data_IF_517771617806
#
_entry.id   IF_517771617806
#
_cell.length_a   1.000
_cell.length_b   1.000
_cell.length_c   1.000
_cell.angle_alpha   90.00
_cell.angle_beta   90.00
_cell.angle_gamma   90.00
#
_symmetry.space_group_name_H-M   'P 1'
#
loop_
_entity.id
_entity.type
_entity.pdbx_description
1 polymer ?
#
# COMPACT_ATOMS: atom_id res chain seq x y z
N UNK A 1 3.73 -7.21 115.92
CA UNK A 1 3.26 -6.33 115.05
C UNK A 1 4.13 -5.73 114.11
N UNK A 2 5.33 -5.57 114.18
CA UNK A 2 6.41 -5.34 112.97
C UNK A 2 6.09 -6.20 111.82
N UNK A 3 5.99 -7.27 111.97
CA UNK A 3 6.26 -8.51 110.74
C UNK A 3 5.00 -8.49 109.93
N UNK A 4 3.38 -8.24 110.64
CA UNK A 4 2.59 -8.34 109.83
C UNK A 4 2.32 -6.76 109.01
N UNK A 5 2.50 -6.03 109.16
CA UNK A 5 3.35 -4.46 108.76
C UNK A 5 4.22 -4.56 107.59
N UNK A 6 5.16 -5.25 107.80
CA UNK A 6 5.76 -5.35 106.38
C UNK A 6 5.78 -6.13 105.32
N UNK A 7 5.03 -7.45 105.27
CA UNK A 7 4.23 -8.28 104.57
C UNK A 7 2.97 -7.19 104.35
N UNK A 8 2.14 -6.49 104.49
CA UNK A 8 1.42 -5.97 104.31
C UNK A 8 2.42 -4.29 103.29
N UNK A 9 3.20 -4.02 103.88
CA UNK A 9 3.69 -3.10 102.81
C UNK A 9 4.29 -3.56 101.69
N UNK A 10 4.55 -4.90 101.81
CA UNK A 10 5.38 -5.87 100.54
C UNK A 10 4.11 -6.04 99.83
N UNK A 11 3.58 -6.30 100.18
CA UNK A 11 2.20 -6.95 99.17
C UNK A 11 1.50 -5.45 98.45
N UNK A 12 1.50 -4.52 99.10
CA UNK A 12 0.75 -3.22 99.04
C UNK A 12 2.00 -2.91 97.55
N UNK A 13 3.24 -2.45 97.68
CA UNK A 13 4.20 -2.55 97.06
C UNK A 13 4.27 -3.54 95.47
N UNK A 14 4.14 -5.07 95.97
CA UNK A 14 3.84 -5.90 94.86
C UNK A 14 2.26 -5.67 93.63
N UNK A 15 1.34 -5.15 94.19
CA UNK A 15 0.37 -4.69 93.75
C UNK A 15 0.62 -3.20 92.75
N UNK A 16 0.85 -2.13 93.41
CA UNK A 16 1.26 -0.83 92.76
C UNK A 16 2.43 -1.26 91.91
N UNK A 17 3.04 -1.91 91.52
CA UNK A 17 4.06 -2.55 90.77
C UNK A 17 3.14 -3.58 89.72
N UNK A 18 2.75 -4.21 89.64
CA UNK A 18 1.44 -4.77 89.39
C UNK A 18 0.76 -4.43 88.67
N UNK A 19 -0.06 -3.02 89.00
CA UNK A 19 -0.93 -1.79 88.42
C UNK A 19 -0.28 -1.22 87.41
N UNK A 20 1.23 -0.68 87.71
CA UNK A 20 2.18 -0.01 86.74
C UNK A 20 2.50 -0.92 85.86
N UNK A 21 2.61 -1.91 85.44
CA UNK A 21 3.01 -3.10 84.48
C UNK A 21 1.48 -2.95 83.28
N UNK A 22 0.49 -3.01 83.95
CA UNK A 22 -0.75 -3.12 83.40
C UNK A 22 -0.84 -1.90 82.73
N UNK A 23 -0.46 -0.91 83.24
CA UNK A 23 -0.79 0.53 82.90
C UNK A 23 0.08 0.84 81.67
N UNK A 24 1.75 0.19 81.61
CA UNK A 24 2.17 0.03 80.76
C UNK A 24 2.19 -0.58 79.26
N UNK A 25 1.38 -2.22 79.95
CA UNK A 25 1.16 -3.15 78.68
C UNK A 25 -0.13 -2.33 78.13
N UNK A 26 -1.07 -1.51 78.66
CA UNK A 26 -2.03 -0.99 78.22
C UNK A 26 -1.59 0.03 77.11
N UNK A 27 -1.04 0.82 77.23
CA UNK A 27 -0.27 2.17 76.63
C UNK A 27 0.34 1.48 75.54
N UNK A 28 1.40 0.63 75.39
CA UNK A 28 2.18 -0.09 74.34
C UNK A 28 1.22 -0.66 73.48
N UNK A 29 -0.12 -1.49 73.74
CA UNK A 29 -0.59 -1.84 73.27
C UNK A 29 -1.81 -0.97 72.64
N UNK A 30 -2.33 0.12 72.88
CA UNK A 30 -2.41 1.17 72.25
C UNK A 30 -1.74 1.59 71.06
N UNK A 31 -0.36 2.26 70.79
CA UNK A 31 0.52 2.50 70.86
C UNK A 31 0.82 1.41 69.60
N UNK A 32 1.22 0.12 69.57
CA UNK A 32 0.74 -0.87 68.49
C UNK A 32 0.21 -0.70 67.70
N UNK A 33 -1.18 -0.94 68.50
CA UNK A 33 -2.53 -0.34 67.79
C UNK A 33 -2.49 0.45 66.71
N UNK A 34 -2.31 1.80 67.25
CA UNK A 34 -2.28 3.20 66.32
C UNK A 34 -1.28 3.08 65.03
N UNK A 35 0.08 2.42 65.22
CA UNK A 35 1.03 2.18 64.35
C UNK A 35 0.35 1.12 63.45
N UNK A 36 -0.34 0.03 63.29
CA UNK A 36 -0.62 -0.95 62.68
C UNK A 36 -1.38 -0.16 61.96
N UNK A 37 -2.65 0.95 62.26
CA UNK A 37 -3.66 1.20 61.50
C UNK A 37 -2.92 2.19 60.29
N UNK A 38 -2.42 3.22 61.03
CA UNK A 38 -1.05 3.66 60.00
C UNK A 38 -0.83 3.07 58.67
N UNK A 39 0.47 1.85 59.35
CA UNK A 39 0.58 1.25 58.07
C UNK A 39 -0.45 0.60 57.11
N UNK A 40 -1.34 0.16 57.93
CA UNK A 40 -2.49 -0.39 56.76
C UNK A 40 -2.92 0.84 56.10
N UNK A 41 -3.17 2.03 56.76
CA UNK A 41 -3.89 3.09 55.79
C UNK A 41 -3.04 3.75 54.90
N UNK A 42 -1.60 3.73 55.00
CA UNK A 42 -0.62 4.19 54.48
C UNK A 42 -0.08 2.69 53.03
N UNK A 43 -0.51 1.28 53.33
CA UNK A 43 -0.60 0.23 52.62
C UNK A 43 -1.42 0.56 51.41
N UNK A 44 -2.92 0.68 52.28
CA UNK A 44 -3.98 0.75 51.40
C UNK A 44 -3.65 1.98 50.31
N UNK A 45 -3.28 3.16 50.41
CA UNK A 45 -2.92 4.14 49.43
C UNK A 45 -1.40 3.75 48.45
N UNK A 46 -0.38 3.27 48.98
CA UNK A 46 -0.02 2.61 47.84
C UNK A 46 -0.78 2.00 46.57
N UNK A 47 -1.45 0.89 47.00
CA UNK A 47 -2.17 0.14 46.51
C UNK A 47 -2.92 0.63 45.56
N UNK A 48 -3.70 1.79 45.89
CA UNK A 48 -4.63 2.30 44.97
C UNK A 48 -3.67 2.88 44.06
N UNK A 49 -2.57 3.64 44.52
CA UNK A 49 -1.71 4.53 43.34
C UNK A 49 -0.91 3.62 42.62
N UNK A 50 -1.02 2.70 43.02
CA UNK A 50 -0.29 1.60 41.86
C UNK A 50 -1.03 0.55 41.07
N UNK A 51 -2.49 0.71 41.25
CA UNK A 51 -3.66 0.10 40.68
C UNK A 51 -4.10 1.01 39.33
N UNK A 52 -4.12 2.37 39.75
CA UNK A 52 -4.39 3.65 38.85
C UNK A 52 -3.05 3.77 38.52
N UNK A 53 -1.53 3.58 38.63
CA UNK A 53 -0.69 3.63 37.21
C UNK A 53 -0.68 2.47 36.51
N UNK A 54 -1.27 1.09 37.04
CA UNK A 54 -1.49 0.21 36.24
C UNK A 54 -2.64 0.23 34.89
N UNK A 55 -3.44 1.03 35.72
CA UNK A 55 -4.70 1.09 34.76
C UNK A 55 -4.50 1.61 33.42
N UNK A 56 -3.57 3.29 33.99
CA UNK A 56 -2.88 3.88 32.90
C UNK A 56 -1.72 3.48 31.73
N UNK A 57 -1.00 2.85 32.22
CA UNK A 57 -0.32 1.99 31.40
C UNK A 57 -0.48 0.77 30.41
N UNK A 58 -1.62 0.38 30.87
CA UNK A 58 -2.58 -0.64 30.13
C UNK A 58 -3.34 0.01 29.20
N UNK A 59 -3.69 1.41 29.00
CA UNK A 59 -4.21 2.14 28.28
C UNK A 59 -3.40 2.27 27.15
N UNK A 60 -1.81 3.01 27.49
CA UNK A 60 -0.64 3.19 26.77
C UNK A 60 -0.54 2.17 26.01
N UNK A 61 -0.14 1.10 26.77
CA UNK A 61 -0.12 -0.25 25.87
C UNK A 61 -0.44 -0.78 24.90
N UNK A 62 -2.00 -0.13 24.88
CA UNK A 62 -3.22 -0.77 24.26
C UNK A 62 -3.13 0.39 23.14
N UNK A 63 -2.87 1.76 23.11
CA UNK A 63 -2.48 2.57 22.13
C UNK A 63 -1.63 2.68 21.00
N UNK A 64 -0.61 1.63 21.96
CA UNK A 64 0.78 1.62 21.28
C UNK A 64 0.41 0.77 20.21
N UNK A 65 0.04 -0.36 20.59
CA UNK A 65 -0.53 -1.52 19.83
C UNK A 65 -1.38 -1.23 18.78
N UNK A 66 -2.29 -0.97 18.91
CA UNK A 66 -3.34 -0.23 17.73
C UNK A 66 -2.36 0.83 16.59
N UNK A 67 -1.23 1.66 17.33
CA UNK A 67 -0.80 2.52 16.66
C UNK A 67 -0.08 1.45 15.53
N UNK A 68 0.90 0.74 15.70
CA UNK A 68 1.97 -0.40 15.38
C UNK A 68 0.85 -0.74 14.79
N UNK A 69 0.51 -2.05 14.46
CA UNK A 69 -0.61 -2.47 13.79
C UNK A 69 -0.83 -1.39 12.80
N UNK A 70 -1.66 -0.14 12.46
CA UNK A 70 -1.96 0.66 11.65
C UNK A 70 -0.53 0.96 10.90
N UNK A 71 0.64 1.34 11.43
CA UNK A 71 1.94 1.62 10.92
C UNK A 71 2.39 0.14 9.89
N UNK A 72 2.39 -0.74 10.39
CA UNK A 72 2.67 -1.85 9.47
C UNK A 72 1.63 -2.18 8.83
N UNK A 73 0.43 -1.99 8.58
CA UNK A 73 -0.84 -2.12 7.72
C UNK A 73 -0.70 -1.26 6.41
N UNK A 74 0.31 -0.05 6.95
CA UNK A 74 0.93 1.03 5.89
C UNK A 74 2.18 0.61 5.35
N UNK A 75 2.85 0.06 6.07
CA UNK A 75 4.38 -0.18 5.36
C UNK A 75 4.12 -1.42 4.09
N UNK A 76 2.91 -2.25 4.73
CA UNK A 76 3.05 -3.29 3.70
C UNK A 76 2.21 -3.18 2.51
N UNK A 77 1.35 -2.00 2.68
CA UNK A 77 0.72 -1.56 1.55
C UNK A 77 1.51 -0.09 0.60
N UNK A 78 2.58 -0.02 1.35
CA UNK A 78 4.06 0.61 0.28
C UNK A 78 4.79 -0.05 -0.10
N UNK A 79 5.75 -1.35 0.88
CA UNK A 79 6.14 -2.16 0.05
C UNK A 79 5.55 -2.94 -1.10
N UNK A 80 4.26 -3.05 -0.92
CA UNK A 80 3.68 -3.46 -2.42
C UNK A 80 3.51 -2.58 -3.34
N UNK A 81 3.16 -1.05 -3.26
CA UNK A 81 3.39 -0.01 -4.29
C UNK A 81 4.94 0.33 -4.67
N UNK A 82 6.37 0.00 -3.50
CA UNK A 82 7.54 0.10 -3.83
C UNK A 82 8.02 -1.16 -5.02
N UNK A 83 7.22 -2.54 -4.54
CA UNK A 83 7.64 -3.80 -5.61
C UNK A 83 7.03 -3.26 -6.82
N UNK A 84 5.59 -2.55 -6.93
CA UNK A 84 5.48 -2.25 -7.75
C UNK A 84 5.84 -1.07 -9.03
N UNK A 85 7.32 -0.20 -8.36
CA UNK A 85 7.96 0.92 -8.82
C UNK A 85 9.17 0.18 -8.97
N UNK A 86 9.39 -1.23 -8.95
CA UNK A 86 10.66 -2.06 -8.98
C UNK A 86 11.53 -2.02 -10.45
N UNK A 87 12.64 -2.03 -11.16
CA UNK A 87 13.18 -2.21 -12.30
C UNK A 87 12.61 -3.32 -13.23
N UNK A 88 11.99 -4.35 -12.27
CA UNK A 88 10.60 -5.39 -13.01
C UNK A 88 9.58 -5.10 -13.97
N UNK A 89 9.20 -3.79 -13.17
CA UNK A 89 7.80 -3.72 -13.53
C UNK A 89 8.26 -2.27 -14.54
N UNK A 90 9.38 -1.92 -14.63
CA UNK A 90 9.78 -0.70 -15.80
C UNK A 90 9.57 -1.43 -17.00
N UNK A 91 10.08 -2.51 -17.35
CA UNK A 91 10.03 -3.08 -18.54
C UNK A 91 8.87 -3.64 -19.17
N UNK A 92 7.97 -3.53 -18.11
CA UNK A 92 6.44 -3.97 -18.39
C UNK A 92 6.02 -2.88 -18.99
N UNK A 93 6.25 -2.00 -17.91
CA UNK A 93 5.55 -0.44 -18.29
C UNK A 93 5.92 -0.37 -19.60
N UNK A 94 7.12 -0.10 -19.99
CA UNK A 94 7.88 0.33 -21.53
C UNK A 94 6.91 -0.69 -22.62
N UNK A 95 6.90 -1.71 -21.92
CA UNK A 95 5.87 -2.51 -23.46
C UNK A 95 4.61 -2.10 -23.70
N UNK A 96 3.94 -1.84 -22.30
CA UNK A 96 2.75 -1.26 -22.33
C UNK A 96 2.80 -0.18 -22.99
N UNK A 97 3.52 1.30 -22.40
CA UNK A 97 3.47 2.28 -23.08
C UNK A 97 3.40 1.57 -24.88
N UNK A 98 4.31 1.03 -25.39
CA UNK A 98 5.11 0.63 -26.70
C UNK A 98 3.64 0.50 -27.62
N UNK A 99 2.91 -0.34 -26.71
CA UNK A 99 1.59 -0.96 -26.71
C UNK A 99 0.40 0.11 -27.14
N UNK A 100 0.05 1.20 -26.21
CA UNK A 100 -0.32 2.60 -26.29
C UNK A 100 -0.16 3.62 -27.68
N UNK A 101 1.07 3.45 -27.99
CA UNK A 101 1.62 4.35 -28.83
C UNK A 101 1.77 3.52 -30.29
N UNK A 102 1.42 2.68 -30.38
CA UNK A 102 1.05 1.72 -31.47
C UNK A 102 -0.28 1.81 -31.98
N UNK A 103 -1.00 1.90 -31.17
CA UNK A 103 -2.72 2.06 -31.34
C UNK A 103 -3.14 3.97 -31.14
N UNK A 104 -2.33 4.32 -31.20
CA UNK A 104 -2.39 6.21 -31.10
C UNK A 104 -1.65 6.36 -32.42
N UNK A 105 -0.65 5.61 -33.24
CA UNK A 105 -0.49 5.93 -34.18
C UNK A 105 -1.49 5.59 -35.48
N UNK A 106 -1.96 4.07 -35.16
CA UNK A 106 -3.40 3.31 -36.04
C UNK A 106 -4.18 4.12 -35.88
N UNK A 107 -4.95 5.16 -35.02
CA UNK A 107 -6.13 5.76 -34.75
C UNK A 107 -5.84 7.51 -35.54
N UNK A 108 -4.52 8.09 -35.40
CA UNK A 108 -4.19 8.88 -35.91
C UNK A 108 -3.73 8.82 -37.41
N UNK A 109 -3.57 7.25 -38.34
CA UNK A 109 -3.28 7.41 -38.81
C UNK A 109 -4.92 7.12 -40.07
N UNK A 110 -5.49 6.90 -39.19
CA UNK A 110 -7.29 6.41 -39.44
C UNK A 110 -8.25 8.08 -39.48
N UNK A 111 -7.76 8.96 -38.30
CA UNK A 111 -8.71 9.94 -38.77
C UNK A 111 -7.63 11.32 -37.57
N UNK A 112 -6.58 11.62 -38.75
CA UNK A 112 -5.60 12.78 -38.03
C UNK A 112 -6.26 14.09 -37.95
N UNK A 113 -7.22 14.23 -38.26
CA UNK A 113 -8.11 15.46 -38.10
C UNK A 113 -8.82 15.26 -36.53
N UNK A 114 -8.90 14.44 -36.23
CA UNK A 114 -9.66 14.06 -34.28
C UNK A 114 -8.37 13.58 -33.36
N UNK A 115 -7.37 13.49 -34.05
CA UNK A 115 -6.39 13.02 -33.20
C UNK A 115 -6.27 14.13 -32.19
N UNK A 116 -6.84 14.87 -31.65
CA UNK A 116 -6.47 16.47 -30.75
C UNK A 116 -5.54 16.11 -29.61
N UNK A 117 -5.75 15.19 -28.93
CA UNK A 117 -4.78 14.59 -27.57
C UNK A 117 -3.74 13.69 -27.45
N UNK A 118 -2.65 13.91 -27.39
CA UNK A 118 -1.56 13.22 -27.49
C UNK A 118 -1.61 12.65 -25.93
N UNK A 119 -2.06 12.80 -24.96
CA UNK A 119 -2.46 12.20 -23.53
C UNK A 119 -3.42 11.34 -23.66
N UNK A 120 -4.12 11.39 -24.54
CA UNK A 120 -5.24 10.37 -24.33
C UNK A 120 -4.96 9.06 -25.01
N UNK A 121 -4.95 7.99 -24.30
CA UNK A 121 -5.13 6.32 -25.01
C UNK A 121 -5.81 6.15 -25.90
N UNK A 122 -5.41 6.19 -27.14
CA UNK A 122 -6.93 5.86 -28.27
C UNK A 122 -6.70 4.05 -28.04
N UNK A 123 -7.57 3.43 -28.31
CA UNK A 123 -8.08 2.09 -28.88
C UNK A 123 -8.20 1.91 -30.29
N UNK A 124 -8.28 0.47 -30.78
CA UNK A 124 -8.50 0.07 -31.67
C UNK A 124 -10.16 -0.21 -31.37
N UNK A 125 -11.05 -0.08 -30.43
CA UNK A 125 -12.61 0.34 -30.40
C UNK A 125 -12.70 1.84 -30.79
N UNK A 126 -11.75 2.49 -30.24
CA UNK A 126 -12.52 3.64 -30.62
C UNK A 126 -12.06 4.25 -31.65
N UNK A 127 -11.43 3.56 -32.52
CA UNK A 127 -11.60 3.67 -33.84
C UNK A 127 -12.46 3.10 -34.76
N UNK A 128 -12.97 2.48 -34.16
CA UNK A 128 -14.55 1.31 -34.89
C UNK A 128 -15.59 2.02 -34.28
N UNK A 129 -15.78 2.90 -33.06
CA UNK A 129 -16.73 3.55 -32.76
C UNK A 129 -16.65 4.70 -32.89
N UNK A 130 -15.95 5.59 -33.30
CA UNK A 130 -15.64 6.86 -34.29
C UNK A 130 -16.06 7.02 -35.29
N UNK A 131 -15.55 5.93 -35.71
CA UNK A 131 -15.72 5.61 -37.99
C UNK A 131 -17.37 5.73 -38.04
N UNK A 132 -18.22 5.20 -36.86
CA UNK A 132 -19.83 4.94 -36.81
C UNK A 132 -20.48 6.31 -36.38
N UNK A 133 -19.53 6.60 -35.76
CA UNK A 133 -20.63 8.25 -35.36
C UNK A 133 -20.57 9.52 -35.98
N UNK A 134 -21.57 9.59 -36.66
CA UNK A 134 -22.50 10.80 -37.33
C UNK A 134 -22.21 11.97 -37.13
N UNK A 135 -22.05 11.84 -35.56
CA UNK A 135 -21.76 13.48 -34.55
C UNK A 135 -20.04 14.02 -34.52
N UNK A 136 -19.61 12.89 -34.98
CA UNK A 136 -18.17 13.37 -35.35
C UNK A 136 -17.63 13.63 -36.62
N UNK A 137 -18.26 12.74 -37.68
CA UNK A 137 -17.52 12.93 -39.25
C UNK A 137 -18.69 12.99 -39.80
N UNK A 138 -18.81 14.07 -41.20
CA UNK A 138 -19.55 14.28 -41.91
C UNK A 138 -19.58 12.61 -43.03
N UNK A 139 -20.81 12.43 -43.80
CA UNK A 139 -20.57 11.35 -44.48
C UNK A 139 -19.73 10.68 -45.56
N UNK A 140 -19.06 12.31 -45.85
CA UNK A 140 -17.75 12.02 -46.82
C UNK A 140 -17.04 11.59 -46.34
N UNK A 141 -16.74 12.19 -44.52
CA UNK A 141 -15.39 11.79 -43.91
C UNK A 141 -15.36 10.31 -43.27
N UNK A 142 -16.48 9.92 -43.36
CA UNK A 142 -16.65 8.39 -42.61
C UNK A 142 -16.21 7.74 -43.94
N UNK A 143 -16.38 8.00 -44.94
CA UNK A 143 -16.08 6.81 -46.28
C UNK A 143 -14.58 7.41 -46.05
N UNK A 144 -13.93 8.57 -46.51
CA UNK A 144 -12.64 8.71 -46.56
C UNK A 144 -11.91 7.75 -45.15
N UNK A 145 -12.45 7.78 -43.97
CA UNK A 145 -12.13 6.91 -42.99
C UNK A 145 -12.14 5.90 -42.98
N UNK A 146 -13.29 5.10 -43.30
CA UNK A 146 -13.75 3.56 -43.46
C UNK A 146 -12.32 3.20 -44.41
N UNK A 147 -12.04 4.18 -45.99
CA UNK A 147 -11.30 3.36 -46.78
C UNK A 147 -10.04 3.67 -45.95
N UNK A 148 -9.21 4.69 -45.43
CA UNK A 148 -8.16 4.56 -44.83
C UNK A 148 -7.63 2.99 -43.39
N UNK A 149 -9.27 2.94 -42.68
CA UNK A 149 -9.39 1.83 -42.14
C UNK A 149 -9.10 0.74 -42.51
N UNK A 150 -9.80 0.35 -43.96
CA UNK A 150 -9.02 -0.87 -44.41
C UNK A 150 -7.62 -0.83 -45.28
N UNK A 151 -7.30 0.18 -45.75
CA UNK A 151 -6.05 0.32 -45.66
C UNK A 151 -5.12 0.11 -44.91
N UNK A 152 -4.88 0.33 -43.76
CA UNK A 152 -4.41 0.05 -42.74
C UNK A 152 -4.20 -1.11 -42.18
N UNK A 153 -5.92 -1.95 -42.04
CA UNK A 153 -5.70 -3.38 -42.03
C UNK A 153 -5.07 -3.97 -43.27
N UNK A 154 -5.00 -3.70 -44.36
CA UNK A 154 -4.02 -4.22 -45.39
C UNK A 154 -2.64 -4.44 -44.78
N UNK A 155 -2.28 -2.67 -44.82
CA UNK A 155 -0.71 -2.72 -44.46
C UNK A 155 -0.19 -3.19 -43.33
N UNK A 156 -0.80 -3.69 -42.11
CA UNK A 156 -0.55 -4.38 -40.91
C UNK A 156 -0.63 -6.21 -41.47
N UNK A 157 -1.30 -6.45 -42.29
CA UNK A 157 -1.82 -8.11 -42.49
C UNK A 157 -2.94 -8.28 -41.02
N UNK A 158 -3.65 -7.28 -40.71
CA UNK A 158 -4.40 -7.87 -39.57
C UNK A 158 -4.92 -9.03 -39.41
N UNK A 159 -5.21 -9.92 -40.75
CA UNK A 159 -5.18 -11.04 -40.50
C UNK A 159 -4.56 -12.00 -39.90
N UNK A 160 -3.47 -12.03 -40.67
CA UNK A 160 -2.30 -12.77 -40.11
C UNK A 160 -1.58 -12.59 -38.54
N UNK A 161 -1.62 -11.04 -38.33
CA UNK A 161 -1.38 -10.33 -36.84
C UNK A 161 -2.76 -10.12 -36.22
N UNK A 162 -3.72 -10.94 -36.37
CA UNK A 162 -4.71 -11.08 -35.21
C UNK A 162 -4.32 -11.39 -33.90
N UNK A 163 -3.66 -11.96 -33.98
CA UNK A 163 -2.99 -12.62 -32.33
C UNK A 163 -2.40 -11.80 -31.50
N UNK A 164 -1.28 -11.35 -32.40
CA UNK A 164 -0.59 -9.44 -31.53
C UNK A 164 -1.65 -8.92 -31.56
N UNK A 165 -2.55 -8.52 -31.89
CA UNK A 165 -3.26 -7.17 -31.77
C UNK A 165 -4.51 -7.97 -31.10
N UNK A 166 -4.43 -8.75 -30.73
CA UNK A 166 -5.28 -9.09 -29.28
C UNK A 166 -4.10 -9.25 -28.01
N UNK A 167 -3.00 -9.65 -28.01
CA UNK A 167 -2.19 -9.07 -27.34
C UNK A 167 -1.95 -7.41 -27.21
N UNK A 168 -1.67 -7.00 -27.45
CA UNK A 168 -1.99 -5.36 -27.18
C UNK A 168 -2.74 -4.68 -25.68
N UNK A 169 -4.24 -5.71 -26.12
CA UNK A 169 -5.31 -4.85 -24.92
C UNK A 169 -4.55 -5.48 -23.82
N UNK A 170 -3.61 -7.14 -23.97
CA UNK A 170 -3.37 -7.50 -22.55
C UNK A 170 -1.89 -6.68 -21.61
N UNK A 171 -1.38 -6.45 -22.52
CA UNK A 171 -0.31 -5.52 -22.27
C UNK A 171 -0.36 -4.66 -21.81
N UNK A 172 -1.28 -3.53 -22.90
CA UNK A 172 -1.63 -1.94 -22.64
C UNK A 172 -2.33 -2.21 -21.11
N UNK A 173 -3.01 -3.36 -20.64
CA UNK A 173 -3.55 -2.97 -19.10
C UNK A 173 -2.17 -2.78 -18.04
N UNK A 174 -1.34 -3.30 -18.10
CA UNK A 174 -0.20 -3.38 -17.10
C UNK A 174 0.56 -1.79 -17.20
N UNK A 175 0.12 -1.06 -18.32
CA UNK A 175 0.18 0.45 -17.86
C UNK A 175 -0.16 1.06 -16.87
N UNK A 176 0.94 1.82 -15.90
CA UNK A 176 0.33 2.71 -14.92
C UNK A 176 0.27 3.98 -15.47
N UNK A 177 -0.95 4.88 -15.34
CA UNK A 177 -0.88 6.03 -15.79
C UNK A 177 0.40 7.18 -15.07
N UNK A 178 0.64 7.06 -14.40
CA UNK A 178 1.59 7.62 -13.66
C UNK A 178 3.15 7.81 -13.67
N UNK A 179 3.38 6.13 -14.38
CA UNK A 179 5.19 6.11 -14.15
C UNK A 179 5.28 5.23 -15.33
N UNK A 180 5.51 6.05 -16.68
CA UNK A 180 5.48 5.35 -17.81
C UNK A 180 6.93 5.79 -18.24
N UNK A 181 7.83 5.56 -19.34
CA UNK A 181 8.65 6.36 -20.23
C UNK A 181 8.28 7.28 -21.42
N UNK A 182 8.03 8.41 -21.12
CA UNK A 182 7.80 9.47 -22.04
C UNK A 182 8.65 9.64 -23.62
N UNK A 183 9.54 8.68 -23.91
CA UNK A 183 10.48 8.54 -24.65
C UNK A 183 10.81 7.11 -25.16
N UNK A 184 10.20 6.65 -26.19
CA UNK A 184 10.56 5.14 -26.45
C UNK A 184 11.38 5.04 -27.62
N UNK A 185 12.37 3.65 -27.72
CA UNK A 185 13.76 3.52 -28.78
C UNK A 185 13.06 1.97 -29.00
N UNK A 186 13.83 1.77 -30.55
CA UNK A 186 13.65 0.04 -31.10
C UNK A 186 14.51 -0.37 -29.93
N UNK A 187 15.62 -0.02 -28.98
CA UNK A 187 17.25 -0.90 -28.35
C UNK A 187 16.11 -0.74 -27.12
N UNK A 188 15.56 0.57 -26.85
CA UNK A 188 15.40 0.50 -25.33
C UNK A 188 13.92 -0.87 -25.67
N UNK A 189 13.27 -0.84 -26.45
CA UNK A 189 11.98 -1.84 -26.63
C UNK A 189 12.42 -3.45 -26.55
N UNK A 190 13.73 -3.43 -27.42
CA UNK A 190 14.10 -5.15 -27.32
C UNK A 190 14.84 -5.20 -26.32
N UNK A 191 15.54 -4.47 -25.40
CA UNK A 191 16.12 -4.53 -24.11
C UNK A 191 15.22 -4.96 -22.95
N UNK A 192 13.65 -4.11 -23.39
CA UNK A 192 12.93 -4.59 -22.35
C UNK A 192 12.10 -5.96 -22.57
N UNK A 193 12.26 -6.60 -23.66
CA UNK A 193 11.44 -7.40 -24.12
C UNK A 193 12.56 -8.51 -23.39
N UNK A 194 13.30 -8.58 -23.88
CA UNK A 194 14.95 -9.63 -23.78
C UNK A 194 14.70 -9.45 -22.10
N UNK A 195 14.73 -8.35 -21.27
CA UNK A 195 14.82 -9.12 -19.48
C UNK A 195 13.08 -8.99 -19.05
N UNK A 196 12.06 -9.04 -19.99
CA UNK A 196 11.10 -9.46 -19.24
C UNK A 196 10.75 -11.38 -19.67
N UNK A 197 11.75 -11.41 -20.94
CA UNK A 197 11.92 -12.89 -21.14
C UNK A 197 12.88 -13.97 -20.39
N UNK A 198 14.27 -13.03 -19.93
CA UNK A 198 15.03 -13.60 -18.85
C UNK A 198 14.03 -13.77 -16.85
N UNK A 199 13.21 -13.26 -16.95
CA UNK A 199 12.27 -13.05 -15.69
C UNK A 199 10.96 -14.15 -15.85
N UNK A 200 11.12 -14.87 -17.04
CA UNK A 200 9.87 -15.62 -17.37
C UNK A 200 8.59 -15.12 -17.58
N UNK A 201 8.76 -13.85 -17.76
CA UNK A 201 7.47 -12.78 -17.36
C UNK A 201 6.51 -13.56 -19.30
N UNK A 202 7.51 -13.82 -20.09
CA UNK A 202 7.13 -13.92 -21.42
C UNK A 202 7.29 -15.74 -22.02
N UNK A 203 6.75 -16.65 -20.91
CA UNK A 203 7.46 -17.70 -21.29
C UNK A 203 6.14 -18.21 -21.94
N UNK A 204 5.22 -17.78 -21.90
CA UNK A 204 3.40 -18.39 -21.91
C UNK A 204 2.78 -17.49 -22.70
N UNK A 205 1.96 -16.40 -22.36
CA UNK A 205 1.14 -15.76 -23.55
C UNK A 205 0.93 -14.56 -22.76
N UNK A 206 1.11 -12.97 -23.38
CA UNK A 206 2.03 -13.03 -24.69
C UNK A 206 3.62 -13.84 -24.54
N UNK A 207 3.86 -14.46 -25.89
CA UNK A 207 5.42 -15.07 -25.60
C UNK A 207 6.25 -13.70 -25.77
N UNK A 208 7.48 -14.13 -25.82
CA UNK A 208 8.57 -13.22 -26.54
C UNK A 208 8.79 -12.74 -28.01
N UNK A 209 8.14 -13.77 -28.88
CA UNK A 209 8.20 -13.50 -29.96
C UNK A 209 6.96 -12.43 -30.88
N UNK A 210 5.93 -12.92 -29.62
CA UNK A 210 4.36 -11.75 -29.81
C UNK A 210 5.21 -10.11 -29.16
N UNK A 211 5.81 -9.99 -28.15
CA UNK A 211 6.49 -8.73 -27.75
C UNK A 211 7.25 -8.19 -29.26
N UNK A 212 8.06 -9.36 -29.72
CA UNK A 212 9.09 -8.42 -30.99
C UNK A 212 7.89 -8.38 -32.02
N UNK A 213 7.23 -8.85 -32.57
CA UNK A 213 6.05 -9.06 -33.62
C UNK A 213 5.31 -7.57 -33.24
N UNK A 214 5.23 -7.46 -32.43
CA UNK A 214 4.24 -5.38 -31.54
C UNK A 214 5.62 -4.88 -32.34
N UNK A 215 6.98 -4.88 -31.44
CA UNK A 215 7.84 -3.78 -31.55
C UNK A 215 7.98 -3.61 -32.97
N UNK A 216 8.36 -4.28 -33.66
CA UNK A 216 8.13 -4.61 -35.53
C UNK A 216 6.70 -3.60 -35.92
N UNK A 217 5.51 -3.98 -35.46
CA UNK A 217 4.61 -3.41 -36.13
C UNK A 217 4.67 -1.52 -35.41
N UNK A 218 4.97 -1.04 -33.93
CA UNK A 218 5.25 -0.20 -34.04
C UNK A 218 6.35 0.43 -34.67
N UNK A 219 7.51 0.29 -34.64
CA UNK A 219 8.43 0.89 -35.62
C UNK A 219 7.43 1.22 -37.01
N UNK A 220 7.02 0.20 -37.80
CA UNK A 220 6.48 0.71 -38.72
C UNK A 220 5.35 1.56 -38.71
N UNK A 221 4.40 1.56 -37.80
CA UNK A 221 3.35 2.76 -37.65
C UNK A 221 3.84 3.71 -37.19
N UNK A 222 5.47 4.21 -37.15
CA UNK A 222 5.70 5.28 -36.95
C UNK A 222 5.97 5.89 -38.30
N UNK A 223 6.88 5.07 -39.30
CA UNK A 223 6.89 5.57 -40.54
C UNK A 223 5.48 5.55 -41.62
N UNK A 224 4.11 5.36 -40.93
CA UNK A 224 2.86 5.65 -41.12
C UNK A 224 2.42 6.78 -41.11
N UNK A 225 3.29 7.93 -40.26
CA UNK A 225 3.05 9.35 -39.91
C UNK A 225 3.53 9.61 -40.68
N UNK A 226 4.84 9.79 -41.21
CA UNK A 226 5.92 10.68 -41.95
C UNK A 226 5.37 11.08 -43.38
N UNK A 227 4.97 9.57 -43.94
CA UNK A 227 4.82 9.86 -45.25
C UNK A 227 3.61 10.92 -45.49
N UNK A 228 3.07 11.21 -44.74
CA UNK A 228 1.78 12.50 -44.67
C UNK A 228 2.11 13.94 -44.38
N UNK A 229 3.39 14.26 -43.59
CA UNK A 229 4.00 15.40 -43.11
C UNK A 229 4.41 16.11 -44.51
N UNK A 230 4.25 16.02 -45.94
CA UNK A 230 4.87 16.45 -46.57
C UNK A 230 3.90 16.39 -47.80
#
# INVERSE_FOLDING_TARGET
MKMKENQQNHQNRMKDAIAKGEKNINILRNETIAKIMQLKDNHSKEMDEMRESNNFLEKDVKKLKTEHSKMESKLNEYKEYVSYCTEENQHILYIGQLCSNLQTNWYRYVMPKHCHDEHRAYTVKDIIDDIGDCTILSEEEQNDTKRRWKELQSKIDWKKNKRLIEAIKRLRHQRNQAAHPKVLSEEGARSAAEELRKQGKLNVKPSFDDVMGLINLWKSSISLHEARSG
#
